data_IF_660625636385
#
_entry.id   IF_660625636385
#
_cell.length_a   1.000
_cell.length_b   1.000
_cell.length_c   1.000
_cell.angle_alpha   90.00
_cell.angle_beta   90.00
_cell.angle_gamma   90.00
#
_symmetry.space_group_name_H-M   'P 1'
#
loop_
_entity.id
_entity.type
_entity.pdbx_description
1 polymer ?
#
# COMPACT_ATOMS: atom_id res chain seq x y z
N UNK A 1 -6.27 -4.06 35.44
CA UNK A 1 -6.17 -5.36 34.95
C UNK A 1 -5.53 -5.44 33.76
N UNK A 2 -4.20 -6.11 33.57
CA UNK A 2 -3.46 -6.14 32.56
C UNK A 2 -4.73 -6.90 31.38
N UNK A 3 -4.38 -5.80 30.12
CA UNK A 3 -4.63 -6.65 28.83
C UNK A 3 -4.05 -8.30 28.63
N UNK A 4 -4.76 -9.37 28.98
CA UNK A 4 -3.68 -10.49 28.30
C UNK A 4 -3.83 -10.76 26.55
N UNK A 5 -2.61 -10.85 26.05
CA UNK A 5 -2.49 -11.18 24.76
C UNK A 5 -2.44 -12.65 24.61
N UNK A 6 -2.92 -12.87 23.35
CA UNK A 6 -2.99 -14.50 23.08
C UNK A 6 -1.54 -14.21 21.68
N UNK A 7 -0.65 -15.32 21.98
CA UNK A 7 -0.07 -15.69 20.52
C UNK A 7 -0.63 -16.57 19.51
N UNK A 8 -0.56 -15.94 18.19
CA UNK A 8 -1.24 -16.65 17.30
C UNK A 8 -0.02 -16.99 16.22
N UNK A 9 -0.15 -17.73 15.30
CA UNK A 9 0.79 -18.35 14.26
C UNK A 9 0.87 -17.49 13.59
N UNK A 10 2.05 -16.22 12.67
CA UNK A 10 2.20 -15.50 11.74
C UNK A 10 2.27 -15.97 10.66
N UNK A 11 0.92 -15.21 10.29
CA UNK A 11 0.42 -15.76 8.53
C UNK A 11 1.36 -14.65 7.55
N UNK A 12 2.22 -15.56 7.43
CA UNK A 12 3.63 -14.86 6.42
C UNK A 12 2.86 -14.90 5.01
N UNK A 13 3.06 -13.93 4.54
CA UNK A 13 3.13 -13.77 2.67
C UNK A 13 4.30 -13.69 2.09
N UNK A 14 4.80 -14.50 1.47
CA UNK A 14 6.46 -14.39 1.20
C UNK A 14 6.13 -13.39 0.22
N UNK A 15 7.81 -13.24 -0.16
CA UNK A 15 8.05 -12.58 -1.27
C UNK A 15 7.50 -13.22 -2.56
N UNK A 16 6.95 -12.34 -3.42
CA UNK A 16 6.23 -12.82 -4.74
C UNK A 16 5.39 -11.63 -5.00
N UNK A 17 4.69 -12.10 -6.41
CA UNK A 17 3.88 -11.33 -7.04
C UNK A 17 2.45 -11.79 -7.00
N UNK A 18 1.44 -10.74 -6.13
CA UNK A 18 0.28 -11.04 -6.13
C UNK A 18 -0.79 -9.88 -6.07
N UNK A 19 -2.19 -10.68 -6.23
CA UNK A 19 -3.61 -9.77 -6.65
C UNK A 19 -4.17 -9.35 -5.28
N UNK A 20 -4.96 -8.46 -5.85
CA UNK A 20 -5.94 -8.16 -4.31
C UNK A 20 -6.66 -7.07 -4.88
N UNK A 21 -7.55 -6.23 -3.93
CA UNK A 21 -8.46 -5.18 -4.01
C UNK A 21 -8.20 -4.01 -3.04
N UNK A 22 -8.11 -3.12 -3.36
CA UNK A 22 -7.61 -1.91 -2.69
C UNK A 22 -9.51 -1.94 -1.39
N UNK A 23 -9.23 -2.00 -0.27
CA UNK A 23 -10.08 -1.86 0.50
C UNK A 23 -10.31 -0.30 1.57
N UNK A 24 -8.90 0.30 1.09
CA UNK A 24 -9.05 1.57 2.18
C UNK A 24 -8.02 2.13 1.51
N UNK A 25 -7.77 3.81 1.66
CA UNK A 25 -7.03 4.76 1.55
C UNK A 25 -7.59 5.81 2.74
N UNK A 26 -5.89 5.86 3.41
CA UNK A 26 -6.13 6.78 4.49
C UNK A 26 -4.71 7.96 4.28
N UNK A 27 -5.28 9.12 4.73
CA UNK A 27 -4.90 10.50 4.95
C UNK A 27 -4.22 10.64 6.16
N UNK A 28 -2.60 10.28 6.69
CA UNK A 28 -1.87 10.62 7.75
C UNK A 28 -1.13 12.02 7.67
N UNK A 29 -1.27 13.16 8.90
CA UNK A 29 -0.68 14.45 8.77
C UNK A 29 -0.01 14.50 10.24
N UNK A 30 0.33 13.44 10.58
CA UNK A 30 1.54 14.41 11.77
C UNK A 30 1.70 11.82 12.25
N UNK A 31 3.04 12.63 12.86
CA UNK A 31 4.31 13.47 12.39
C UNK A 31 4.40 13.53 11.38
N UNK A 32 4.23 12.99 10.09
CA UNK A 32 4.35 13.72 8.41
C UNK A 32 3.48 12.96 7.57
N UNK A 33 3.11 13.44 6.47
CA UNK A 33 2.30 13.81 5.66
C UNK A 33 1.98 12.09 5.01
N UNK A 34 1.98 11.37 5.20
CA UNK A 34 1.38 9.91 4.21
C UNK A 34 0.09 9.48 3.76
N UNK A 35 0.72 8.87 2.42
CA UNK A 35 -0.96 8.23 2.23
C UNK A 35 -0.84 6.66 2.50
N UNK A 36 -2.01 6.28 2.92
CA UNK A 36 -1.89 5.21 3.54
C UNK A 36 -2.52 4.28 2.38
N UNK A 37 -2.44 3.08 1.81
CA UNK A 37 -3.02 2.20 0.55
C UNK A 37 -3.13 1.17 1.59
N UNK A 38 -4.52 -0.04 1.69
CA UNK A 38 -5.08 -1.09 2.40
C UNK A 38 -4.91 -1.88 0.93
N UNK A 39 -4.83 -3.35 0.87
CA UNK A 39 -4.91 -3.52 -0.07
C UNK A 39 -4.77 -5.25 0.49
N UNK A 40 -6.27 -5.68 0.27
CA UNK A 40 -6.78 -7.37 0.81
C UNK A 40 -6.29 -8.43 -0.22
N UNK A 41 -5.25 -9.66 0.01
CA UNK A 41 -4.94 -10.01 -0.96
C UNK A 41 -5.88 -11.25 -1.26
N UNK A 42 -6.07 -11.50 -2.51
CA UNK A 42 -7.20 -12.49 -2.26
C UNK A 42 -7.21 -14.12 -2.06
N UNK A 43 -5.73 -14.48 -2.01
CA UNK A 43 -5.96 -16.22 -1.95
C UNK A 43 -5.56 -16.33 0.43
N UNK A 44 -4.93 -15.44 1.12
CA UNK A 44 -4.92 -15.62 2.06
C UNK A 44 -5.66 -14.80 3.14
N UNK A 45 -6.12 -13.59 2.76
CA UNK A 45 -7.46 -12.97 3.22
C UNK A 45 -6.47 -11.51 3.75
N UNK A 46 -5.31 -11.67 3.95
CA UNK A 46 -4.42 -10.65 4.29
C UNK A 46 -4.65 -9.60 3.89
N UNK A 47 -4.58 -8.25 4.97
CA UNK A 47 -4.61 -7.35 4.34
C UNK A 47 -3.73 -6.34 4.80
N UNK A 48 -2.18 -6.36 3.70
CA UNK A 48 -1.33 -5.16 3.71
C UNK A 48 -1.67 -3.72 3.39
N UNK A 49 -0.90 -2.96 4.11
CA UNK A 49 -0.66 -1.49 4.37
C UNK A 49 0.79 -1.12 3.45
N UNK A 50 0.37 -0.25 2.90
CA UNK A 50 1.60 0.59 2.04
C UNK A 50 1.30 2.14 2.36
N UNK A 51 2.03 2.44 2.82
CA UNK A 51 2.42 3.84 3.34
C UNK A 51 3.66 4.69 2.85
N UNK A 52 3.06 5.44 2.21
CA UNK A 52 3.48 6.34 1.33
C UNK A 52 3.69 7.81 1.38
N UNK A 53 4.88 8.56 1.41
CA UNK A 53 4.73 9.77 1.64
C UNK A 53 4.21 10.52 1.02
N UNK A 54 3.09 11.39 1.01
CA UNK A 54 1.84 12.27 0.42
C UNK A 54 2.58 13.38 -0.61
N UNK A 55 3.90 13.47 -0.84
CA UNK A 55 4.69 14.63 -1.77
C UNK A 55 4.56 13.56 -3.20
N UNK A 56 3.93 13.95 -4.11
CA UNK A 56 4.35 14.01 -5.45
C UNK A 56 4.70 14.78 -6.08
N UNK A 57 5.99 13.84 -6.44
CA UNK A 57 6.51 14.05 -7.83
C UNK A 57 6.92 13.42 -9.08
N UNK A 58 7.23 13.23 -10.21
CA UNK A 58 7.28 11.87 -11.30
C UNK A 58 7.94 11.46 -10.49
N UNK A 59 9.18 11.20 -9.55
CA UNK A 59 9.71 10.60 -9.26
C UNK A 59 9.87 9.84 -7.98
N UNK A 60 8.51 10.54 -7.37
CA UNK A 60 8.03 9.58 -5.78
C UNK A 60 7.36 8.74 -5.93
N UNK A 61 7.27 7.68 -5.32
CA UNK A 61 6.59 6.33 -4.79
C UNK A 61 4.92 6.82 -5.40
N UNK A 62 4.91 7.99 -4.66
CA UNK A 62 3.27 7.73 -4.72
C UNK A 62 2.97 8.86 -6.15
N UNK A 63 3.89 9.51 -6.64
CA UNK A 63 3.55 9.81 -8.65
C UNK A 63 3.90 8.58 -9.05
N UNK A 64 4.73 7.64 -8.93
CA UNK A 64 5.14 6.29 -9.75
C UNK A 64 3.54 5.20 -9.49
N UNK A 65 2.87 5.41 -8.15
CA UNK A 65 1.58 4.47 -8.51
C UNK A 65 0.60 5.63 -8.85
N UNK A 66 0.15 6.83 -8.71
CA UNK A 66 -0.88 7.38 -9.60
C UNK A 66 -0.46 7.24 -11.52
N UNK A 67 0.86 7.74 -11.86
CA UNK A 67 1.05 6.88 -13.18
C UNK A 67 0.67 5.33 -13.63
N UNK A 68 0.84 4.64 -12.86
CA UNK A 68 0.63 2.87 -13.22
C UNK A 68 -1.11 2.47 -12.57
N UNK A 69 -2.34 3.94 -12.02
CA UNK A 69 -3.22 3.99 -12.31
C UNK A 69 -3.57 5.17 -13.57
N UNK A 70 -2.87 5.57 -14.36
CA UNK A 70 -3.32 6.40 -15.35
C UNK A 70 -3.35 7.80 -15.33
N UNK A 71 -2.69 8.07 -14.31
CA UNK A 71 -2.39 9.84 -14.12
C UNK A 71 -1.65 9.90 -15.04
N UNK A 72 -1.02 11.35 -15.21
CA UNK A 72 -0.12 11.69 -15.49
C UNK A 72 0.16 12.95 -14.81
N UNK A 73 1.80 12.75 -14.15
CA UNK A 73 2.04 13.83 -12.86
C UNK A 73 2.46 14.89 -13.81
N UNK A 74 2.11 16.16 -13.17
CA UNK A 74 2.42 18.03 -13.69
C UNK A 74 2.52 18.54 -12.42
N UNK A 75 3.65 19.41 -12.58
CA UNK A 75 3.75 20.39 -11.63
C UNK A 75 2.85 21.49 -10.95
N UNK A 76 2.40 21.17 -10.23
CA UNK A 76 1.47 22.90 -9.47
C UNK A 76 -0.03 21.91 -9.63
N UNK A 77 -0.34 20.61 -9.72
CA UNK A 77 -1.45 20.07 -9.78
C UNK A 77 -2.04 19.31 -8.48
N UNK A 78 -3.47 19.71 -8.57
CA UNK A 78 -3.75 18.81 -7.00
C UNK A 78 -4.51 17.72 -7.75
N UNK A 79 -4.16 16.53 -7.11
CA UNK A 79 -4.52 15.06 -7.55
C UNK A 79 -5.40 14.81 -6.32
N UNK A 80 -7.23 13.77 -6.60
CA UNK A 80 -7.34 13.57 -5.77
C UNK A 80 -7.43 11.66 -6.11
N UNK A 81 -6.03 11.33 -4.89
CA UNK A 81 -5.83 9.87 -5.00
C UNK A 81 -7.18 8.87 -4.47
N UNK A 82 -7.68 9.52 -3.83
CA UNK A 82 -9.28 8.57 -3.94
C UNK A 82 -9.48 8.03 -4.98
N UNK A 83 -10.17 9.07 -5.25
CA UNK A 83 -10.93 8.92 -6.83
C UNK A 83 -9.55 8.63 -8.16
N UNK A 84 -8.59 8.36 -7.95
CA UNK A 84 -7.68 7.73 -9.04
C UNK A 84 -7.87 6.18 -8.60
N UNK A 85 -7.29 5.70 -7.42
CA UNK A 85 -6.86 4.55 -7.23
C UNK A 85 -8.04 3.93 -6.72
N UNK A 86 -9.28 4.64 -6.72
CA UNK A 86 -10.30 4.05 -6.43
C UNK A 86 -10.58 2.46 -5.12
N UNK A 87 -11.46 2.72 -3.95
CA UNK A 87 -11.72 1.42 -2.74
C UNK A 87 -12.38 0.62 -4.10
N UNK A 88 -12.06 -0.75 -3.81
CA UNK A 88 -12.57 -1.90 -4.99
C UNK A 88 -11.72 -2.04 -5.85
N UNK A 89 -10.96 -1.63 -6.47
CA UNK A 89 -10.34 -1.19 -7.37
C UNK A 89 -9.23 -2.62 -7.29
N UNK A 90 -9.58 -3.63 -8.56
CA UNK A 90 -8.23 -4.92 -8.18
C UNK A 90 -6.98 -4.72 -8.80
N UNK A 91 -5.92 -5.11 -8.14
CA UNK A 91 -4.32 -4.51 -8.40
C UNK A 91 -3.68 -5.27 -8.46
N UNK A 92 -2.12 -5.49 -9.25
CA UNK A 92 -1.61 -6.18 -8.78
C UNK A 92 -0.56 -5.92 -8.40
N UNK A 93 0.59 -6.47 -7.13
CA UNK A 93 1.51 -5.77 -6.60
C UNK A 93 2.63 -7.08 -5.96
N UNK A 94 3.90 -6.16 -6.23
CA UNK A 94 4.68 -7.43 -5.44
C UNK A 94 5.39 -7.34 -3.88
N UNK A 95 5.13 -8.39 -3.30
CA UNK A 95 5.98 -8.19 -1.64
C UNK A 95 6.98 -8.11 -1.72
N UNK A 96 7.97 -8.03 -0.86
CA UNK A 96 9.23 -8.03 -0.25
C UNK A 96 8.96 -8.40 1.43
N UNK A 97 10.20 -8.86 1.90
CA UNK A 97 10.71 -9.28 2.93
C UNK A 97 11.06 -8.22 3.61
N UNK A 98 10.69 -7.14 4.62
CA UNK A 98 11.04 -6.12 5.29
C UNK A 98 11.69 -6.81 6.84
N UNK A 99 12.84 -6.46 6.92
CA UNK A 99 13.21 -7.18 8.24
C UNK A 99 13.85 -5.94 9.03
N UNK A 100 13.33 -5.76 9.86
CA UNK A 100 13.41 -4.77 11.50
C UNK A 100 14.10 -5.93 12.75
N UNK A 101 14.15 -4.80 13.72
CA UNK A 101 14.76 -5.24 15.22
C UNK A 101 13.48 -5.97 15.79
N UNK A 102 12.17 -5.50 15.49
CA UNK A 102 10.78 -6.47 15.64
C UNK A 102 10.73 -7.45 15.19
N UNK A 103 11.29 -8.05 13.50
CA UNK A 103 11.14 -9.42 12.90
C UNK A 103 10.67 -8.70 12.04
N UNK A 104 10.43 -9.92 10.96
CA UNK A 104 10.22 -9.72 9.25
C UNK A 104 8.88 -9.32 9.08
N UNK A 105 8.45 -8.75 8.24
CA UNK A 105 7.23 -8.59 7.54
C UNK A 105 7.27 -8.26 6.14
N UNK A 106 6.13 -9.24 5.93
CA UNK A 106 5.81 -8.61 4.00
C UNK A 106 5.20 -7.39 3.88
N UNK A 107 5.87 -6.85 2.92
CA UNK A 107 5.50 -5.47 2.36
C UNK A 107 5.24 -4.96 1.12
N UNK A 108 4.33 -4.45 0.61
CA UNK A 108 4.34 -3.98 -0.14
C UNK A 108 5.45 -3.66 -1.09
N UNK A 109 6.16 -3.81 -2.65
CA UNK A 109 6.69 -2.35 -3.34
C UNK A 109 5.82 -1.50 -3.98
N UNK A 110 5.52 -0.74 -3.54
CA UNK A 110 5.22 1.02 -3.65
C UNK A 110 4.89 0.75 -5.10
N UNK A 111 5.82 0.80 -5.88
CA UNK A 111 6.30 1.06 -7.19
C UNK A 111 5.33 -0.13 -8.21
N UNK A 112 5.11 -1.09 -7.61
CA UNK A 112 4.60 -1.94 -8.57
C UNK A 112 3.48 -2.28 -8.27
N UNK A 113 2.67 -1.29 -7.16
CA UNK A 113 0.95 -1.29 -7.12
C UNK A 113 0.46 -0.66 -8.31
N UNK A 114 0.01 -1.88 -9.49
CA UNK A 114 -1.03 -0.89 -10.57
C UNK A 114 -2.22 -1.51 -10.64
N UNK A 115 -3.51 -1.36 -11.04
CA UNK A 115 -4.86 -1.47 -11.66
C UNK A 115 -4.63 -3.17 -12.37
N UNK A 116 -5.17 -4.20 -12.10
CA UNK A 116 -5.16 -5.61 -12.66
C UNK A 116 -6.40 -5.39 -13.74
N UNK A 117 -6.40 -5.15 -14.76
CA UNK A 117 -6.73 -5.49 -16.13
C UNK A 117 -8.30 -6.73 -16.18
#
# INVERSE_FOLDING_TARGET
>A
MGNTIKGEKSNKLPTGSYEGVVEKIEFKETPYKYTEIFVKESTKEVTLKVSIPTKITEDTALGIVLTNFGSKIEVNKDYDVEGIVKVGTKVSFEVEDDVTDRGTFARIKSETLKPKK
#
